data_IF_339636920280
#
_entry.id   IF_339636920280
#
_cell.length_a   1.000
_cell.length_b   1.000
_cell.length_c   1.000
_cell.angle_alpha   90.00
_cell.angle_beta   90.00
_cell.angle_gamma   90.00
#
_symmetry.space_group_name_H-M   'P 1'
#
loop_
_entity.id
_entity.type
_entity.pdbx_description
1 polymer ?
#
# COMPACT_ATOMS: atom_id res chain seq x y z
N UNK A 1 -0.35 -22.99 3.99
CA UNK A 1 -0.55 -22.50 2.93
C UNK A 1 0.25 -20.99 2.20
N UNK A 2 0.83 -20.79 1.45
CA UNK A 2 1.60 -19.85 1.17
C UNK A 2 0.95 -18.58 0.40
N UNK A 3 1.20 -17.02 0.77
CA UNK A 3 0.86 -15.96 -0.03
C UNK A 3 1.74 -15.29 -1.00
N UNK A 4 1.72 -14.64 -1.33
CA UNK A 4 2.13 -13.69 -2.32
C UNK A 4 1.89 -11.95 -1.17
N UNK A 5 3.10 -11.45 -1.09
CA UNK A 5 3.36 -10.29 -0.19
C UNK A 5 3.94 -9.29 -0.97
N UNK A 6 3.45 -8.28 -1.34
CA UNK A 6 3.96 -6.73 -2.06
C UNK A 6 4.09 -6.09 -1.47
N UNK A 7 5.50 -5.89 -0.92
CA UNK A 7 6.14 -4.57 0.13
C UNK A 7 6.51 -3.34 -1.05
N UNK A 8 5.94 -2.68 -0.92
CA UNK A 8 5.96 -1.43 -1.83
C UNK A 8 6.50 -0.13 -0.35
N UNK A 9 7.72 0.38 -0.94
CA UNK A 9 8.40 1.56 -0.22
C UNK A 9 8.35 2.62 -0.60
N UNK A 10 8.08 3.74 -0.40
CA UNK A 10 7.74 5.55 -0.82
C UNK A 10 8.75 6.08 -0.59
N UNK A 11 9.21 7.05 -1.33
CA UNK A 11 10.20 7.85 -1.42
C UNK A 11 9.06 9.42 -0.93
N UNK A 12 8.65 9.97 -0.01
CA UNK A 12 8.30 10.95 -0.08
C UNK A 12 8.82 12.43 0.21
N UNK A 13 8.14 13.51 -0.86
CA UNK A 13 8.77 14.45 -0.99
C UNK A 13 9.00 15.22 0.49
N UNK A 14 10.22 15.91 0.71
CA UNK A 14 10.33 16.44 2.07
C UNK A 14 9.42 17.16 2.62
N UNK A 15 8.95 16.84 3.88
CA UNK A 15 7.80 16.97 4.38
C UNK A 15 6.15 16.74 4.45
N UNK A 16 6.45 16.12 3.77
CA UNK A 16 5.13 15.63 3.34
C UNK A 16 4.24 14.33 4.14
N UNK A 17 5.05 13.78 4.57
CA UNK A 17 4.99 12.03 5.29
C UNK A 17 3.87 11.88 6.36
N UNK A 18 3.62 12.97 7.11
CA UNK A 18 2.16 13.53 8.06
C UNK A 18 0.82 13.54 7.02
N UNK A 19 1.00 14.13 6.03
CA UNK A 19 0.26 14.40 5.33
C UNK A 19 -0.46 13.00 4.30
N UNK A 20 0.24 12.38 3.86
CA UNK A 20 0.26 11.28 3.11
C UNK A 20 -0.08 10.29 4.12
N UNK A 21 0.51 10.20 5.22
CA UNK A 21 -0.24 9.08 6.33
C UNK A 21 -1.64 9.45 6.59
N UNK A 22 -1.94 10.78 6.66
CA UNK A 22 -3.57 11.33 6.72
C UNK A 22 -4.14 10.64 5.62
N UNK A 23 -3.77 10.99 4.49
CA UNK A 23 -4.58 10.52 3.51
C UNK A 23 -4.98 9.62 3.50
N UNK A 24 -3.69 8.69 3.67
CA UNK A 24 -3.92 7.08 3.86
C UNK A 24 -4.94 6.60 4.88
N UNK A 25 -4.49 6.85 6.13
CA UNK A 25 -5.82 6.19 7.18
C UNK A 25 -7.06 6.95 6.90
N UNK A 26 -7.32 8.37 6.32
CA UNK A 26 -8.77 8.39 6.10
C UNK A 26 -9.27 8.38 5.01
N UNK A 27 -8.33 7.99 3.70
CA UNK A 27 -9.10 8.05 2.17
C UNK A 27 -8.74 6.61 2.15
N UNK A 28 -7.23 6.16 1.84
CA UNK A 28 -6.71 5.30 0.58
C UNK A 28 -7.27 3.66 1.52
N UNK A 29 -6.97 3.63 2.51
CA UNK A 29 -7.38 2.67 3.73
C UNK A 29 -8.05 2.35 3.40
N UNK A 30 -9.17 2.93 3.67
CA UNK A 30 -10.85 2.21 4.15
C UNK A 30 -11.44 1.93 2.88
N UNK A 31 -10.77 2.93 1.24
CA UNK A 31 -11.08 2.48 0.39
C UNK A 31 -10.72 1.08 -0.12
N UNK A 32 -9.17 0.12 -0.04
CA UNK A 32 -8.73 -0.51 0.10
C UNK A 32 -9.56 -1.53 0.46
N UNK A 33 -10.17 -1.15 1.77
CA UNK A 33 -10.72 -2.60 2.56
C UNK A 33 -12.16 -2.66 2.02
N UNK A 34 -12.86 -1.71 0.87
CA UNK A 34 -13.76 -1.73 0.08
C UNK A 34 -13.70 -2.73 -0.96
N UNK A 35 -12.58 -2.60 -1.55
CA UNK A 35 -12.22 -3.19 -2.57
C UNK A 35 -11.62 -4.43 -2.49
N UNK A 36 -11.90 -4.78 -1.15
CA UNK A 36 -11.07 -6.20 -1.00
C UNK A 36 -9.83 -6.93 -1.31
N UNK A 37 -9.08 -5.88 -0.58
CA UNK A 37 -7.16 -5.73 -0.41
C UNK A 37 -7.12 -5.80 0.48
N UNK A 38 -6.10 -6.90 1.09
CA UNK A 38 -5.57 -7.61 2.45
C UNK A 38 -4.52 -6.30 2.28
N UNK A 39 -4.43 -5.24 3.71
CA UNK A 39 -3.58 -4.81 4.02
C UNK A 39 -3.26 -5.40 5.17
N UNK A 40 -1.94 -5.61 5.13
CA UNK A 40 -0.93 -6.36 6.41
C UNK A 40 -0.62 -5.44 6.88
N UNK A 41 0.10 -4.51 6.80
CA UNK A 41 1.23 -3.44 7.60
C UNK A 41 1.73 -2.49 6.71
N UNK A 42 1.18 -1.26 7.45
CA UNK A 42 2.23 0.04 7.01
C UNK A 42 2.48 1.01 7.74
N UNK A 43 3.24 2.23 7.70
CA UNK A 43 3.47 2.92 8.17
C UNK A 43 4.74 3.59 7.74
N UNK A 44 5.08 4.68 8.73
CA UNK A 44 6.79 5.49 8.35
C UNK A 44 7.74 4.49 8.91
N UNK A 45 8.64 4.64 7.88
CA UNK A 45 9.94 4.23 7.98
C UNK A 45 10.82 4.88 9.54
N UNK A 46 11.39 4.14 10.14
CA UNK A 46 12.17 4.94 11.49
C UNK A 46 13.29 5.38 10.97
N UNK A 47 14.11 5.16 10.03
CA UNK A 47 15.44 5.44 9.94
C UNK A 47 15.67 6.59 9.10
N UNK A 48 14.66 7.19 8.65
CA UNK A 48 14.56 8.49 8.04
C UNK A 48 13.42 9.02 8.22
N UNK A 49 12.90 10.32 7.92
CA UNK A 49 11.84 11.47 7.39
C UNK A 49 10.99 11.02 6.64
N UNK A 50 11.25 10.34 5.55
CA UNK A 50 10.92 10.84 3.78
C UNK A 50 9.98 9.35 3.24
N UNK A 51 10.77 8.14 4.45
CA UNK A 51 10.03 6.80 3.71
C UNK A 51 8.96 6.90 4.39
N UNK A 52 8.30 5.48 3.84
CA UNK A 52 6.98 4.83 4.16
C UNK A 52 6.78 3.57 3.18
N UNK A 53 6.01 2.78 4.31
CA UNK A 53 5.78 1.33 3.51
C UNK A 53 4.52 1.04 3.71
N UNK A 54 4.30 0.28 2.50
CA UNK A 54 2.72 -0.62 2.30
C UNK A 54 3.34 -1.95 2.23
N UNK A 55 2.52 -2.83 2.98
CA UNK A 55 2.23 -4.34 2.55
C UNK A 55 1.01 -4.94 2.77
N UNK A 56 0.76 -5.73 1.43
CA UNK A 56 -0.54 -6.08 0.95
C UNK A 56 -0.21 -7.53 0.33
N UNK A 57 -1.08 -8.17 0.75
CA UNK A 57 -1.62 -9.60 0.49
C UNK A 57 -2.28 -10.23 -0.50
N UNK A 58 -1.97 -10.95 -1.31
CA UNK A 58 -2.57 -11.59 -2.73
C UNK A 58 -2.25 -12.99 -3.17
N UNK A 59 -3.17 -13.70 -3.59
CA UNK A 59 -3.26 -15.29 -3.40
C UNK A 59 -2.42 -15.48 -4.32
N UNK A 60 -1.96 -14.88 -5.21
CA UNK A 60 -0.95 -15.26 -6.75
C UNK A 60 -0.98 -13.93 -7.20
N UNK A 61 0.28 -14.25 -7.86
CA UNK A 61 0.23 -13.55 -8.82
C UNK A 61 -0.96 -12.11 -9.82
N UNK A 62 -1.44 -13.30 -10.49
CA UNK A 62 -2.20 -12.82 -11.08
C UNK A 62 -3.20 -11.94 -10.70
N UNK A 63 -3.94 -12.61 -9.09
CA UNK A 63 -4.45 -12.20 -8.25
C UNK A 63 -4.42 -10.51 -7.94
N UNK A 64 -3.02 -10.57 -8.05
CA UNK A 64 -2.10 -9.39 -7.74
C UNK A 64 -2.47 -8.17 -8.78
N UNK A 65 -1.99 -8.39 -10.15
CA UNK A 65 -2.66 -7.78 -11.24
C UNK A 65 -3.39 -7.62 -11.62
N UNK A 66 -4.62 -8.59 -11.18
CA UNK A 66 -5.91 -8.01 -11.63
C UNK A 66 -6.41 -7.11 -10.12
N UNK A 67 -6.34 -7.39 -9.54
CA UNK A 67 -6.88 -6.58 -8.21
C UNK A 67 -6.68 -5.16 -8.10
N UNK A 68 -4.74 -4.66 -9.03
CA UNK A 68 -4.48 -3.48 -8.73
C UNK A 68 -4.67 -2.52 -9.87
N UNK A 69 -4.78 -3.43 -10.82
CA UNK A 69 -5.93 -2.59 -12.49
C UNK A 69 -6.98 -2.31 -12.26
N UNK A 70 -7.85 -3.44 -11.35
CA UNK A 70 -9.46 -2.96 -11.02
C UNK A 70 -9.26 -1.77 -10.16
N UNK A 71 -8.60 -1.43 -8.93
CA UNK A 71 -8.49 -0.47 -8.13
C UNK A 71 -8.00 0.86 -8.51
N UNK A 72 -6.59 1.03 -9.05
CA UNK A 72 -6.21 2.15 -9.60
C UNK A 72 -6.55 2.38 -10.54
N UNK A 73 -7.34 1.06 -11.83
CA UNK A 73 -8.39 2.00 -12.42
C UNK A 73 -9.79 2.57 -12.92
N UNK A 74 -10.02 2.38 -11.39
CA UNK A 74 -11.24 2.50 -10.92
C UNK A 74 -11.86 4.49 -10.41
N UNK A 75 -12.73 5.00 -10.85
CA UNK A 75 -13.23 6.10 -10.75
C UNK A 75 -13.34 6.85 -10.01
N UNK A 76 -13.54 5.62 -8.30
CA UNK A 76 -13.52 6.00 -6.96
C UNK A 76 -11.95 6.76 -7.11
N UNK A 77 -11.03 5.95 -7.16
CA UNK A 77 -9.49 5.76 -6.78
C UNK A 77 -9.27 7.46 -7.87
N UNK A 78 -9.35 7.28 -8.86
CA UNK A 78 -9.02 8.00 -9.90
C UNK A 78 -9.74 9.40 -9.69
N UNK A 79 -11.03 10.10 -9.23
CA UNK A 79 -11.44 11.11 -8.93
C UNK A 79 -11.41 11.50 -7.77
N UNK A 80 -10.88 10.73 -6.54
CA UNK A 80 -11.20 10.65 -5.02
C UNK A 80 -9.35 10.99 -4.65
N UNK A 81 -8.84 10.30 -4.22
CA UNK A 81 -7.92 10.61 -3.45
C UNK A 81 -6.33 10.64 -4.31
N UNK A 82 -6.69 10.11 -5.43
CA UNK A 82 -5.15 10.06 -6.23
C UNK A 82 -4.07 11.51 -6.48
N UNK A 83 -4.88 12.45 -6.75
CA UNK A 83 -4.04 13.46 -7.06
C UNK A 83 -3.55 13.88 -5.93
N UNK A 84 -4.15 13.91 -4.59
CA UNK A 84 -3.83 14.12 -3.23
C UNK A 84 -2.35 13.06 -2.51
N UNK A 85 -2.76 12.28 -2.65
CA UNK A 85 -1.63 11.57 -2.61
C UNK A 85 -0.51 11.26 -3.66
N UNK A 86 -0.25 11.21 -4.88
CA UNK A 86 0.38 11.32 -5.65
C UNK A 86 1.68 12.26 -5.58
N UNK A 87 0.76 13.27 -5.26
CA UNK A 87 1.56 14.80 -5.02
C UNK A 87 2.70 14.63 -3.94
N UNK A 88 2.40 13.51 -2.98
CA UNK A 88 3.16 13.39 -1.65
C UNK A 88 4.81 12.86 -2.38
N UNK A 89 4.57 11.95 -3.25
CA UNK A 89 5.16 10.65 -3.76
C UNK A 89 6.22 11.23 -4.82
N UNK A 90 7.57 11.18 -4.55
CA UNK A 90 8.66 11.51 -5.15
C UNK A 90 9.11 10.09 -5.90
N UNK A 91 9.23 9.17 -5.40
CA UNK A 91 9.61 8.06 -6.21
C UNK A 91 8.73 6.40 -5.60
N UNK A 92 8.82 5.76 -5.61
CA UNK A 92 8.35 4.23 -4.84
C UNK A 92 9.38 2.70 -5.73
N UNK A 93 9.33 2.20 -4.71
CA UNK A 93 9.35 0.77 -5.34
C UNK A 93 8.91 -0.31 -4.95
N UNK A 94 9.17 -1.35 -5.21
CA UNK A 94 7.91 -2.84 -4.92
C UNK A 94 8.66 -3.70 -5.55
N UNK A 95 8.42 -4.62 -4.39
CA UNK A 95 8.23 -6.00 -4.90
C UNK A 95 7.95 -7.22 -4.44
N UNK A 96 7.68 -8.80 -4.11
CA UNK A 96 6.72 -9.34 -4.28
C UNK A 96 7.69 -10.71 -3.49
N UNK A 97 7.24 -10.82 -2.51
CA UNK A 97 7.74 -12.18 -1.79
C UNK A 97 6.94 -13.62 -1.34
N UNK A 98 7.20 -14.39 -1.84
CA UNK A 98 6.12 -15.48 -0.54
C UNK A 98 6.30 -15.96 0.45
N UNK A 99 5.86 -15.83 1.32
CA UNK A 99 5.29 -15.84 2.87
C UNK A 99 4.16 -17.13 3.28
N UNK A 100 4.93 -18.00 4.52
CA UNK A 100 3.57 -18.71 4.94
C UNK A 100 2.68 -17.83 5.70
N UNK A 101 1.40 -18.45 6.08
CA UNK A 101 0.49 -18.16 6.52
C UNK A 101 0.62 -17.21 8.35
N UNK A 102 1.58 -18.05 9.09
CA UNK A 102 1.74 -17.89 10.26
C UNK A 102 2.59 -16.84 10.06
N UNK A 103 3.62 -16.36 8.97
CA UNK A 103 4.77 -15.58 8.91
C UNK A 103 3.90 -14.26 8.63
N UNK A 104 2.86 -14.23 7.89
CA UNK A 104 2.01 -13.09 7.29
C UNK A 104 0.99 -12.92 8.79
N UNK A 105 0.62 -13.50 9.68
CA UNK A 105 -0.10 -13.31 10.73
C UNK A 105 0.89 -12.30 11.61
N UNK A 106 2.20 -12.69 11.85
CA UNK A 106 2.60 -12.21 12.82
C UNK A 106 3.60 -11.13 12.45
N UNK A 107 3.03 -9.90 10.79
CA UNK A 107 3.41 -9.17 10.48
C UNK A 107 2.23 -8.36 10.68
N UNK A 108 1.15 -8.72 10.73
CA UNK A 108 -0.10 -7.82 10.69
C UNK A 108 0.10 -6.63 12.13
N UNK A 109 -0.53 -5.83 11.88
CA UNK A 109 -0.54 -4.66 13.19
C UNK A 109 -1.74 -4.80 13.74
#
# INVERSE_FOLDING_TARGET
MNHFIEIRSYTLKPGTRNEFHRLFLEQAYPMLQRWNVDVVAYGPSLHDEDSYYLMRRFDSLAHRAHSEDSFYGSDEWRQGPRESIIACIEDYTEFVIELDEVTVQGLRK
#
